data_IF_019988568839
#
_entry.id   IF_019988568839
#
_cell.length_a   1.000
_cell.length_b   1.000
_cell.length_c   1.000
_cell.angle_alpha   90.00
_cell.angle_beta   90.00
_cell.angle_gamma   90.00
#
_symmetry.space_group_name_H-M   'P 1'
#
loop_
_entity.id
_entity.type
_entity.pdbx_description
1 polymer ?
#
# COMPACT_ATOMS: atom_id res chain seq x y z
N UNK A 1 44.60 -31.28 -26.47
CA UNK A 1 44.73 -30.45 -25.73
C UNK A 1 43.18 -30.10 -24.94
N UNK A 2 42.60 -30.85 -24.43
CA UNK A 2 41.19 -30.68 -23.33
C UNK A 2 41.64 -29.24 -22.76
N UNK A 3 40.83 -27.97 -22.63
CA UNK A 3 40.22 -27.34 -21.79
C UNK A 3 38.88 -27.55 -21.41
N UNK A 4 39.19 -27.98 -19.51
CA UNK A 4 38.01 -28.06 -19.27
C UNK A 4 37.54 -26.91 -18.34
N UNK A 5 36.38 -26.17 -18.53
CA UNK A 5 35.73 -24.79 -17.70
C UNK A 5 34.32 -25.37 -17.62
N UNK A 6 34.87 -26.32 -16.24
CA UNK A 6 33.83 -26.76 -15.01
C UNK A 6 34.38 -25.83 -13.87
N UNK A 7 33.67 -24.63 -13.82
CA UNK A 7 32.79 -24.40 -12.72
C UNK A 7 32.38 -22.92 -12.54
N UNK A 8 31.41 -22.58 -12.96
CA UNK A 8 30.09 -21.24 -12.63
C UNK A 8 28.84 -21.74 -12.93
N UNK A 9 28.55 -22.56 -11.83
CA UNK A 9 26.98 -22.90 -11.55
C UNK A 9 26.82 -22.54 -10.07
N UNK A 10 27.77 -21.71 -9.69
CA UNK A 10 27.57 -21.17 -8.19
C UNK A 10 26.02 -20.46 -8.59
N UNK A 11 24.91 -21.59 -7.64
CA UNK A 11 23.92 -21.05 -6.76
C UNK A 11 22.91 -19.85 -8.01
N UNK A 12 22.41 -19.99 -8.57
CA UNK A 12 21.13 -19.51 -8.95
C UNK A 12 20.15 -20.42 -8.03
N UNK A 13 19.84 -20.23 -6.94
CA UNK A 13 19.08 -20.44 -6.20
C UNK A 13 17.76 -19.35 -6.44
N UNK A 14 16.63 -20.07 -7.04
CA UNK A 14 15.76 -19.23 -7.66
C UNK A 14 15.14 -18.56 -6.20
N UNK A 15 15.43 -17.14 -6.25
CA UNK A 15 14.57 -16.12 -5.58
C UNK A 15 13.50 -15.93 -5.93
N UNK A 16 12.70 -16.63 -5.48
CA UNK A 16 11.00 -16.66 -6.02
C UNK A 16 10.71 -15.48 -5.45
N UNK A 17 10.58 -14.51 -6.96
CA UNK A 17 10.02 -12.98 -6.28
C UNK A 17 8.88 -13.55 -5.53
N UNK A 18 8.65 -12.64 -4.29
CA UNK A 18 6.86 -12.42 -3.92
C UNK A 18 5.83 -11.59 -4.76
N UNK A 19 4.79 -12.33 -5.28
CA UNK A 19 3.76 -11.53 -5.98
C UNK A 19 3.05 -11.21 -5.02
N UNK A 20 2.95 -9.79 -4.34
CA UNK A 20 1.81 -9.03 -4.06
C UNK A 20 0.29 -8.71 -5.14
N UNK A 21 -0.22 -9.28 -4.45
CA UNK A 21 -1.42 -7.91 -5.06
C UNK A 21 -1.82 -6.76 -4.52
N UNK A 22 -1.40 -5.70 -5.64
CA UNK A 22 -1.55 -4.25 -5.76
C UNK A 22 -2.86 -3.29 -5.89
N UNK A 23 -3.02 -2.34 -5.97
CA UNK A 23 -3.76 -1.32 -6.40
C UNK A 23 -3.12 -0.05 -7.01
N UNK A 24 -3.58 -0.24 -8.66
CA UNK A 24 -3.43 1.25 -9.37
C UNK A 24 -4.42 1.64 -9.82
N UNK A 25 -4.67 3.27 -9.80
CA UNK A 25 -5.30 4.08 -10.31
C UNK A 25 -5.49 3.63 -12.08
N UNK A 26 -6.92 3.32 -12.26
CA UNK A 26 -7.18 3.74 -13.64
C UNK A 26 -7.84 4.41 -14.73
N UNK A 27 -7.51 5.60 -14.20
CA UNK A 27 -7.39 6.86 -14.78
C UNK A 27 -8.70 7.40 -15.03
N UNK A 28 -9.66 6.66 -14.67
CA UNK A 28 -11.15 6.91 -14.92
C UNK A 28 -11.68 7.21 -13.22
N UNK A 29 -10.81 7.71 -12.00
CA UNK A 29 -11.22 7.55 -10.92
C UNK A 29 -12.14 6.35 -10.29
N UNK A 30 -11.29 5.47 -10.67
CA UNK A 30 -11.43 3.88 -10.09
C UNK A 30 -10.07 3.73 -9.63
N UNK A 31 -9.74 2.42 -9.34
CA UNK A 31 -8.98 1.76 -9.27
C UNK A 31 -8.65 0.00 -9.82
N UNK A 32 -7.95 0.02 -10.23
CA UNK A 32 -7.78 -1.76 -11.28
C UNK A 32 -6.67 -2.45 -10.12
N UNK A 33 -7.17 -3.44 -9.68
CA UNK A 33 -6.16 -4.61 -9.30
C UNK A 33 -5.12 -4.94 -9.98
N UNK A 34 -3.83 -5.13 -10.19
CA UNK A 34 -2.78 -5.65 -10.60
C UNK A 34 -1.54 -6.77 -9.49
N UNK A 35 -0.67 -6.75 -9.71
CA UNK A 35 0.34 -8.19 -9.61
C UNK A 35 1.46 -7.09 -9.27
N UNK A 36 2.74 -7.01 -8.26
CA UNK A 36 3.57 -6.02 -8.04
C UNK A 36 4.59 -7.50 -7.84
N UNK A 37 5.79 -8.31 -8.33
CA UNK A 37 6.94 -8.50 -7.82
C UNK A 37 7.86 -8.35 -6.83
N UNK A 38 7.96 -8.63 -6.13
CA UNK A 38 8.85 -8.26 -4.78
C UNK A 38 9.94 -9.33 -4.24
N UNK A 39 11.15 -8.75 -4.19
CA UNK A 39 12.20 -9.60 -3.34
C UNK A 39 11.78 -10.05 -2.14
N UNK A 40 11.83 -11.38 -2.15
CA UNK A 40 11.20 -11.19 -0.44
C UNK A 40 12.55 -10.71 0.92
N UNK A 41 13.42 -10.06 0.71
CA UNK A 41 14.06 -9.32 1.70
C UNK A 41 13.77 -8.05 1.29
N UNK A 42 12.91 -7.20 0.78
CA UNK A 42 12.49 -5.99 0.32
C UNK A 42 11.26 -5.80 1.07
N UNK A 43 10.21 -7.17 1.46
CA UNK A 43 9.06 -7.15 1.43
C UNK A 43 8.70 -6.49 3.53
N UNK A 44 10.19 -6.66 3.89
CA UNK A 44 9.76 -5.64 5.07
C UNK A 44 9.67 -3.92 4.78
N UNK A 45 10.65 -3.59 4.45
CA UNK A 45 10.62 -2.55 3.64
C UNK A 45 9.27 -1.93 2.87
N UNK A 46 8.60 -2.82 2.13
CA UNK A 46 7.47 -2.47 1.19
C UNK A 46 6.14 -2.39 2.44
N UNK A 47 6.41 -3.54 3.34
CA UNK A 47 5.79 -2.75 4.85
C UNK A 47 5.54 -1.87 5.21
N UNK A 48 6.80 -1.31 5.76
CA UNK A 48 7.25 0.02 6.38
C UNK A 48 6.81 1.09 5.56
N UNK A 49 6.97 1.30 3.92
CA UNK A 49 6.65 2.55 3.43
C UNK A 49 4.66 2.55 2.97
N UNK A 50 3.93 1.09 3.45
CA UNK A 50 2.72 1.13 3.51
C UNK A 50 2.06 1.87 4.33
N UNK A 51 2.46 1.49 5.57
CA UNK A 51 2.20 1.72 7.09
C UNK A 51 2.53 3.13 6.96
N UNK A 52 3.77 3.67 6.35
CA UNK A 52 3.79 5.17 6.56
C UNK A 52 2.95 5.88 5.72
N UNK A 53 2.29 5.51 4.61
CA UNK A 53 1.00 5.96 4.25
C UNK A 53 0.14 5.90 4.40
N UNK A 54 -0.05 4.58 5.18
CA UNK A 54 -1.34 4.75 5.67
C UNK A 54 -1.44 5.75 6.89
N UNK A 55 -0.48 6.09 7.72
CA UNK A 55 -0.48 7.18 8.69
C UNK A 55 -0.71 8.61 8.13
N UNK A 56 0.24 8.45 6.86
CA UNK A 56 -0.25 10.28 6.14
C UNK A 56 -1.39 10.44 5.86
N UNK A 57 -2.49 8.95 5.08
CA UNK A 57 -3.67 9.09 5.61
C UNK A 57 -4.55 9.03 6.23
N UNK A 58 -4.61 9.13 7.44
CA UNK A 58 -5.23 8.89 8.61
C UNK A 58 -4.89 10.45 9.20
N UNK A 59 -3.86 10.89 9.01
CA UNK A 59 -3.76 12.34 9.20
C UNK A 59 -4.58 13.73 8.40
N UNK A 60 -4.26 13.20 7.06
CA UNK A 60 -5.59 13.71 5.77
C UNK A 60 -6.88 13.41 6.36
N UNK A 61 -7.28 12.64 6.73
CA UNK A 61 -8.94 12.38 7.17
C UNK A 61 -8.69 13.12 8.46
N UNK A 62 -8.19 13.65 9.44
CA UNK A 62 -8.38 14.38 10.84
C UNK A 62 -8.24 16.03 10.18
N UNK A 63 -7.39 16.21 9.17
CA UNK A 63 -7.48 17.67 8.55
C UNK A 63 -8.97 17.62 7.63
N UNK A 64 -9.51 16.53 7.01
CA UNK A 64 -10.48 16.81 6.07
C UNK A 64 -11.51 16.48 6.85
N UNK A 65 -11.78 16.37 8.30
CA UNK A 65 -12.91 16.56 8.97
C UNK A 65 -12.67 17.97 9.81
N UNK A 66 -11.66 18.70 10.22
CA UNK A 66 -11.26 20.00 10.02
C UNK A 66 -12.14 21.10 9.18
N UNK A 67 -11.70 20.58 7.80
CA UNK A 67 -12.39 21.60 6.71
C UNK A 67 -13.92 21.17 6.91
N UNK A 68 -14.64 20.12 7.29
CA UNK A 68 -15.95 19.82 7.18
C UNK A 68 -16.43 21.01 8.23
N UNK A 69 -16.25 21.34 9.07
CA UNK A 69 -16.64 22.21 10.51
C UNK A 69 -15.64 23.49 10.33
N UNK A 70 -15.28 24.22 9.54
CA UNK A 70 -14.75 25.64 9.40
C UNK A 70 -16.22 26.45 9.75
N UNK A 71 -16.00 27.25 10.42
CA UNK A 71 -16.98 28.06 10.29
C UNK A 71 -16.61 29.65 8.98
N UNK A 72 -17.85 29.96 8.61
CA UNK A 72 -17.60 30.74 7.94
C UNK A 72 -17.24 32.31 8.14
N UNK A 73 -16.25 32.81 7.07
CA UNK A 73 -14.97 34.26 7.43
C UNK A 73 -16.04 35.73 8.49
N UNK A 74 -17.19 35.43 7.78
CA UNK A 74 -18.45 36.33 7.92
C UNK A 74 -19.36 35.85 7.67
N UNK A 75 -20.47 36.66 8.13
CA UNK A 75 -22.04 36.03 8.05
C UNK A 75 -23.02 36.43 6.37
N UNK A 76 -21.87 36.89 5.78
CA UNK A 76 -22.70 37.00 4.42
C UNK A 76 -23.03 35.42 3.86
N UNK A 77 -23.87 35.41 2.81
CA UNK A 77 -24.40 34.53 2.28
C UNK A 77 -23.10 33.57 1.44
N UNK A 78 -22.69 34.63 0.83
CA UNK A 78 -21.66 33.93 0.07
C UNK A 78 -20.52 33.27 0.89
N UNK A 79 -19.88 33.84 1.81
CA UNK A 79 -19.34 32.98 2.88
C UNK A 79 -19.75 31.74 3.23
N UNK A 80 -20.80 31.76 3.72
CA UNK A 80 -21.93 30.85 4.17
C UNK A 80 -21.72 29.46 3.64
N UNK A 81 -21.99 29.69 1.75
CA UNK A 81 -22.20 29.09 0.93
C UNK A 81 -20.64 28.40 0.57
N UNK A 82 -19.69 29.22 0.68
CA UNK A 82 -18.34 28.64 0.27
C UNK A 82 -17.85 27.96 1.14
N UNK A 83 -17.82 27.82 2.89
CA UNK A 83 -17.84 26.97 3.52
C UNK A 83 -18.48 25.87 3.69
N UNK A 84 -20.21 26.02 3.38
CA UNK A 84 -21.06 24.84 3.11
C UNK A 84 -20.50 23.89 1.95
N UNK A 85 -20.09 24.36 0.78
CA UNK A 85 -19.38 23.19 -0.38
C UNK A 85 -18.16 23.32 0.09
N UNK A 86 -17.20 23.84 1.15
CA UNK A 86 -16.26 23.28 1.26
C UNK A 86 -17.02 22.05 2.13
N UNK A 87 -17.12 22.40 2.83
CA UNK A 87 -17.38 20.95 3.88
C UNK A 87 -18.37 19.93 3.06
N UNK A 88 -18.89 20.02 2.50
CA UNK A 88 -19.58 18.85 1.34
C UNK A 88 -18.28 18.13 0.83
N UNK A 89 -17.50 18.74 -0.01
CA UNK A 89 -16.30 18.08 -0.27
C UNK A 89 -15.25 17.48 0.65
N UNK A 90 -15.37 18.04 1.61
CA UNK A 90 -14.30 17.27 2.49
C UNK A 90 -14.81 16.13 3.40
N UNK A 91 -16.35 16.51 2.86
CA UNK A 91 -17.09 15.14 3.49
C UNK A 91 -16.66 13.95 3.31
N UNK A 92 -17.51 12.50 3.80
CA UNK A 92 -17.34 11.40 3.98
C UNK A 92 -18.24 10.44 2.13
N UNK A 93 -19.12 11.61 1.71
CA UNK A 93 -19.85 11.05 0.96
C UNK A 93 -18.76 10.74 -0.81
N UNK A 94 -19.88 10.33 -1.37
CA UNK A 94 -18.99 9.10 -2.39
C UNK A 94 -18.50 10.56 -3.16
N UNK A 95 -17.66 10.31 -3.57
CA UNK A 95 -16.28 11.37 -4.63
C UNK A 95 -16.03 12.38 -3.88
N UNK A 96 -16.06 12.14 -1.97
CA UNK A 96 -15.84 13.68 -1.29
C UNK A 96 -14.24 13.30 -1.01
N UNK A 97 -13.29 13.87 -0.26
CA UNK A 97 -12.33 13.66 0.14
C UNK A 97 -11.93 13.07 1.00
N UNK A 98 -12.55 12.71 2.40
CA UNK A 98 -12.74 11.87 3.32
C UNK A 98 -12.89 10.68 2.85
N UNK A 99 -14.17 10.07 2.36
CA UNK A 99 -14.31 8.69 1.35
C UNK A 99 -13.09 8.06 0.73
N UNK A 100 -12.66 8.83 -0.32
CA UNK A 100 -11.10 9.09 -1.16
C UNK A 100 -10.35 8.59 -0.22
N UNK A 101 -10.14 9.32 0.58
CA UNK A 101 -8.86 8.77 1.85
C UNK A 101 -9.41 7.54 2.76
N UNK A 102 -10.33 7.34 3.13
CA UNK A 102 -10.85 6.32 3.91
C UNK A 102 -11.02 4.88 3.11
N UNK A 103 -11.02 5.15 1.48
CA UNK A 103 -10.75 3.79 0.76
C UNK A 103 -9.04 3.96 0.48
N UNK A 104 -8.20 4.62 0.77
CA UNK A 104 -6.92 4.65 0.42
C UNK A 104 -6.21 3.98 1.90
N UNK A 105 -6.77 4.12 2.77
CA UNK A 105 -6.79 3.68 4.05
C UNK A 105 -6.71 1.96 4.05
N UNK A 106 -7.78 1.73 3.70
CA UNK A 106 -8.31 0.17 3.33
C UNK A 106 -7.23 -0.42 2.11
N UNK A 107 -7.17 0.01 1.25
CA UNK A 107 -6.16 -0.77 0.37
C UNK A 107 -4.77 -0.55 0.63
N UNK A 108 -4.29 0.16 1.82
CA UNK A 108 -2.78 -0.33 2.22
C UNK A 108 -3.42 -0.69 3.66
N UNK A 109 -4.07 -1.02 4.16
CA UNK A 109 -4.19 -2.50 4.97
C UNK A 109 -4.36 -3.55 4.50
N UNK A 110 -4.78 -4.08 3.32
CA UNK A 110 -4.92 -4.69 2.38
C UNK A 110 -3.42 -5.06 1.77
N UNK A 111 -2.48 -4.27 1.04
CA UNK A 111 -1.75 -4.52 1.24
C UNK A 111 -0.34 -5.32 2.14
N UNK A 112 -0.62 -4.25 3.26
CA UNK A 112 0.05 -4.91 4.32
C UNK A 112 -0.18 -6.21 4.62
N UNK A 113 -1.31 -6.80 5.10
CA UNK A 113 -1.85 -8.01 4.82
C UNK A 113 -1.37 -9.09 4.17
N UNK A 114 -1.45 -8.54 2.47
CA UNK A 114 -0.83 -9.54 1.79
C UNK A 114 0.66 -9.48 2.20
N UNK A 115 1.46 -8.56 2.44
CA UNK A 115 3.30 -8.21 2.76
C UNK A 115 3.22 -9.38 3.64
N UNK A 116 2.32 -9.13 4.90
CA UNK A 116 2.49 -10.23 6.07
C UNK A 116 2.51 -11.64 5.70
N UNK A 117 1.38 -11.86 5.28
CA UNK A 117 1.12 -13.31 4.60
C UNK A 117 1.96 -13.77 3.84
N UNK A 118 2.65 -13.01 2.95
CA UNK A 118 4.19 -13.18 2.04
C UNK A 118 5.01 -13.66 2.95
N UNK A 119 5.47 -12.55 3.91
CA UNK A 119 6.64 -13.28 4.82
C UNK A 119 6.63 -14.03 5.50
N UNK A 120 5.10 -14.79 5.76
CA UNK A 120 5.09 -15.68 6.76
C UNK A 120 5.12 -16.96 6.09
N UNK A 121 4.67 -17.07 4.58
CA UNK A 121 5.13 -17.91 3.29
C UNK A 121 6.31 -18.58 3.45
N UNK A 122 7.37 -17.34 3.25
CA UNK A 122 9.08 -17.44 3.11
C UNK A 122 9.61 -17.86 4.17
N UNK A 123 8.59 -17.70 5.37
CA UNK A 123 9.71 -18.10 6.62
C UNK A 123 9.45 -19.21 6.66
N UNK A 124 8.10 -19.80 6.66
CA UNK A 124 7.97 -21.10 6.35
C UNK A 124 8.85 -22.22 5.42
N UNK A 125 8.99 -21.36 4.27
CA UNK A 125 9.58 -22.47 2.72
C UNK A 125 10.89 -22.79 3.53
N UNK A 126 11.83 -21.67 4.12
CA UNK A 126 12.98 -21.39 4.41
C UNK A 126 13.18 -21.91 5.84
N UNK A 127 12.68 -22.12 6.27
CA UNK A 127 12.43 -23.14 7.73
C UNK A 127 12.80 -25.26 7.40
N UNK A 128 11.71 -25.07 5.90
CA UNK A 128 11.41 -26.60 6.11
C UNK A 128 12.89 -26.67 4.76
N UNK A 129 13.33 -25.82 4.24
CA UNK A 129 14.26 -25.93 3.23
C UNK A 129 15.77 -25.83 4.02
N UNK A 130 15.96 -25.61 5.08
CA UNK A 130 16.80 -26.04 6.02
C UNK A 130 16.67 -27.35 7.07
N UNK A 131 15.36 -27.63 7.30
CA UNK A 131 15.29 -29.03 7.36
C UNK A 131 15.62 -29.79 7.00
N UNK A 132 15.18 -29.80 5.22
CA UNK A 132 16.21 -31.07 4.80
C UNK A 132 17.44 -31.08 4.11
N UNK A 133 18.02 -29.71 4.52
CA UNK A 133 19.67 -29.58 4.31
C UNK A 133 20.39 -29.92 5.42
N UNK A 134 20.03 -30.78 6.29
CA UNK A 134 20.74 -31.26 7.35
C UNK A 134 20.62 -32.60 6.94
N UNK A 135 22.26 -33.33 6.35
CA UNK A 135 22.55 -34.71 7.01
C UNK A 135 22.82 -35.13 8.03
#
# INVERSE_FOLDING_TARGET
MANGFTDGAAGAVGREMATLAVWANDGKGGFTQGQLKVDPEQLPTVKATFVQAREKFKAMVISSQKLQNIAPPGDDEVSKKAVQDLGKFAGDGDGCLGKTLNDCIARCDDIIGNVEKSMQLYKVADTSASIKLKP
#
